data_IF_711020800355
#
_entry.id   IF_711020800355
#
_cell.length_a   1.000
_cell.length_b   1.000
_cell.length_c   1.000
_cell.angle_alpha   90.00
_cell.angle_beta   90.00
_cell.angle_gamma   90.00
#
_symmetry.space_group_name_H-M   'P 1'
#
loop_
_entity.id
_entity.type
_entity.pdbx_description
1 polymer ?
#
# COMPACT_ATOMS: atom_id res chain seq x y z
N UNK A 1 -4.25 -17.18 -32.68
CA UNK A 1 -5.50 -17.82 -31.89
C UNK A 1 -6.85 -16.74 -31.09
N UNK A 2 -8.03 -17.05 -31.76
CA UNK A 2 -8.95 -15.63 -31.53
C UNK A 2 -9.56 -15.74 -30.15
N UNK A 3 -9.32 -14.84 -29.35
CA UNK A 3 -9.99 -14.85 -27.87
C UNK A 3 -11.09 -15.02 -28.16
N UNK A 4 -11.84 -16.32 -27.45
CA UNK A 4 -13.61 -16.28 -27.24
C UNK A 4 -13.73 -14.70 -26.57
N UNK A 5 -15.51 -14.59 -26.91
CA UNK A 5 -15.89 -13.68 -26.30
C UNK A 5 -15.94 -13.43 -24.86
N UNK A 6 -16.12 -14.41 -24.24
CA UNK A 6 -16.34 -14.68 -22.91
C UNK A 6 -15.22 -14.67 -22.32
N UNK A 7 -14.39 -14.54 -23.33
CA UNK A 7 -12.51 -14.13 -22.73
C UNK A 7 -12.11 -12.53 -22.22
N UNK A 8 -12.74 -12.33 -23.83
CA UNK A 8 -12.43 -10.47 -23.86
C UNK A 8 -13.48 -9.96 -22.61
N UNK A 9 -14.75 -10.24 -22.48
CA UNK A 9 -15.51 -10.10 -21.17
C UNK A 9 -14.64 -10.34 -20.09
N UNK A 10 -14.15 -11.21 -19.26
CA UNK A 10 -13.41 -11.55 -18.41
C UNK A 10 -12.30 -10.56 -18.47
N UNK A 11 -11.53 -10.70 -19.13
CA UNK A 11 -10.27 -9.87 -19.16
C UNK A 11 -10.56 -7.78 -19.49
N UNK A 12 -11.87 -7.89 -19.39
CA UNK A 12 -12.15 -6.44 -19.66
C UNK A 12 -13.11 -5.96 -18.08
N UNK A 13 -13.30 -7.45 -17.54
CA UNK A 13 -14.06 -7.11 -15.83
C UNK A 13 -12.62 -6.47 -15.16
N UNK A 14 -12.23 -7.42 -15.04
CA UNK A 14 -10.87 -7.49 -14.65
C UNK A 14 -9.62 -6.34 -14.73
N UNK A 15 -9.48 -5.74 -15.51
CA UNK A 15 -8.79 -4.48 -16.08
C UNK A 15 -9.76 -3.41 -15.53
N UNK A 16 -11.27 -3.19 -15.71
CA UNK A 16 -11.65 -2.48 -14.73
C UNK A 16 -11.98 -2.60 -13.16
N UNK A 17 -11.99 -3.79 -12.77
CA UNK A 17 -11.89 -3.71 -11.58
C UNK A 17 -10.45 -3.40 -10.56
N UNK A 18 -9.21 -3.88 -11.49
CA UNK A 18 -7.89 -3.22 -11.26
C UNK A 18 -8.10 -1.87 -11.02
N UNK A 19 -8.29 -1.40 -12.34
CA UNK A 19 -9.11 0.20 -12.37
C UNK A 19 -9.51 0.77 -11.07
N UNK A 20 -10.44 0.42 -10.98
CA UNK A 20 -11.45 0.72 -10.01
C UNK A 20 -10.90 0.81 -8.41
N UNK A 21 -10.03 -0.31 -8.15
CA UNK A 21 -9.53 -0.57 -6.75
C UNK A 21 -8.30 0.60 -7.14
N UNK A 22 -7.54 1.10 -7.75
CA UNK A 22 -6.63 2.29 -8.06
C UNK A 22 -7.16 3.45 -7.71
N UNK A 23 -8.29 3.60 -8.47
CA UNK A 23 -9.03 4.52 -8.10
C UNK A 23 -9.48 5.22 -6.80
N UNK A 24 -9.81 3.80 -6.26
CA UNK A 24 -10.66 3.92 -4.38
C UNK A 24 -9.78 4.03 -3.96
N UNK A 25 -8.69 3.93 -3.64
CA UNK A 25 -7.42 4.43 -3.17
C UNK A 25 -7.31 5.76 -2.75
N UNK A 26 -6.97 6.37 -4.52
CA UNK A 26 -6.74 7.59 -4.39
C UNK A 26 -7.97 8.64 -3.74
N UNK A 27 -9.46 8.27 -4.03
CA UNK A 27 -10.21 8.62 -3.55
C UNK A 27 -10.71 8.93 -2.48
N UNK A 28 -10.28 7.52 -1.83
CA UNK A 28 -10.68 7.38 -0.06
C UNK A 28 -9.75 8.15 0.96
N UNK A 29 -8.11 8.53 0.29
CA UNK A 29 -7.46 9.16 1.01
C UNK A 29 -7.92 10.01 0.53
N UNK A 30 -8.34 11.17 -0.18
CA UNK A 30 -9.01 12.45 -0.97
C UNK A 30 -9.72 12.86 -0.19
N UNK A 31 -10.80 11.75 0.30
CA UNK A 31 -12.20 12.29 1.12
C UNK A 31 -11.24 12.50 2.44
N UNK A 32 -10.71 11.45 2.98
CA UNK A 32 -10.11 11.85 4.34
C UNK A 32 -9.21 12.77 4.59
N UNK A 33 -8.85 13.09 3.27
CA UNK A 33 -7.88 14.28 3.26
C UNK A 33 -8.67 15.59 3.53
N UNK A 34 -9.78 15.40 3.13
CA UNK A 34 -10.26 17.11 3.12
C UNK A 34 -11.63 16.94 3.91
N UNK A 35 -11.85 15.81 4.57
CA UNK A 35 -13.29 15.87 5.45
C UNK A 35 -12.60 15.58 7.24
N UNK A 36 -11.54 15.11 7.33
CA UNK A 36 -10.72 14.47 8.09
C UNK A 36 -9.68 15.56 9.01
N UNK A 37 -10.07 16.00 10.33
CA UNK A 37 -8.67 16.45 11.07
C UNK A 37 -7.51 15.68 10.61
N UNK A 38 -6.30 17.15 10.48
CA UNK A 38 -5.08 16.66 9.89
C UNK A 38 -4.29 15.56 11.21
N UNK A 39 -4.60 15.80 12.36
CA UNK A 39 -3.85 14.30 13.37
C UNK A 39 -4.56 13.33 13.32
N UNK A 40 -5.82 13.16 12.73
CA UNK A 40 -7.12 11.63 12.42
C UNK A 40 -6.77 11.02 11.37
N UNK A 41 -6.22 11.63 10.46
CA UNK A 41 -6.16 11.11 8.61
C UNK A 41 -5.56 9.89 8.80
N UNK A 42 -4.59 9.46 9.42
CA UNK A 42 -3.73 8.28 9.52
C UNK A 42 -4.44 7.20 10.25
N UNK A 43 -5.35 7.37 11.27
CA UNK A 43 -5.86 6.84 12.10
C UNK A 43 -7.22 6.26 10.85
N UNK A 44 -8.41 7.27 10.59
CA UNK A 44 -9.12 6.85 9.21
C UNK A 44 -8.70 6.58 8.36
N UNK A 45 -7.44 5.96 8.03
CA UNK A 45 -7.22 5.55 6.81
C UNK A 45 -6.59 4.31 6.97
N UNK A 46 -5.95 3.95 8.04
CA UNK A 46 -5.53 2.58 9.00
C UNK A 46 -6.85 2.01 9.62
N UNK A 47 -8.18 2.40 9.92
CA UNK A 47 -9.67 2.15 9.91
C UNK A 47 -9.77 0.99 8.38
N UNK A 48 -10.13 2.17 7.34
CA UNK A 48 -10.55 2.16 6.12
C UNK A 48 -9.96 0.85 5.23
N UNK A 49 -7.86 0.73 5.62
CA UNK A 49 -7.70 -0.43 5.74
C UNK A 49 -7.85 -2.10 6.24
N UNK A 50 -7.75 -1.93 7.81
CA UNK A 50 -8.14 -3.05 8.12
C UNK A 50 -9.54 -3.65 7.99
N UNK A 51 -10.48 -2.63 7.59
CA UNK A 51 -11.55 -3.27 7.04
C UNK A 51 -11.53 -3.90 6.13
N UNK A 52 -10.52 -3.21 4.78
CA UNK A 52 -10.53 -4.10 3.38
C UNK A 52 -9.97 -5.57 3.84
N UNK A 53 -8.86 -5.57 5.17
CA UNK A 53 -8.26 -6.85 5.35
C UNK A 53 -9.20 -7.40 5.68
N UNK A 54 -10.10 -7.36 6.87
CA UNK A 54 -11.18 -8.08 7.40
C UNK A 54 -12.06 -8.77 6.31
N UNK A 55 -12.51 -7.81 5.38
CA UNK A 55 -13.03 -8.43 4.04
C UNK A 55 -12.73 -8.97 2.96
N UNK A 56 -11.41 -8.77 2.42
CA UNK A 56 -10.46 -9.92 1.77
C UNK A 56 -10.45 -11.43 2.45
N UNK A 57 -10.01 -11.50 3.65
CA UNK A 57 -10.25 -12.53 4.55
C UNK A 57 -11.37 -13.10 4.55
N UNK A 58 -12.33 -12.63 4.77
CA UNK A 58 -13.87 -13.36 4.60
C UNK A 58 -14.21 -13.67 3.35
N UNK A 59 -13.81 -12.77 2.66
CA UNK A 59 -14.19 -13.34 0.74
C UNK A 59 -13.33 -14.24 0.25
N UNK A 60 -11.75 -14.51 1.02
CA UNK A 60 -10.61 -15.47 0.81
C UNK A 60 -11.65 -16.82 0.74
N UNK A 61 -11.83 -16.83 2.17
CA UNK A 61 -12.61 -18.40 2.65
C UNK A 61 -13.98 -18.27 1.71
N UNK A 62 -14.80 -17.75 1.86
CA UNK A 62 -15.62 -17.64 1.04
C UNK A 62 -15.56 -18.37 -0.51
N UNK A 63 -14.54 -17.76 -1.50
CA UNK A 63 -14.18 -18.03 -1.99
C UNK A 63 -13.64 -19.71 -2.26
N UNK A 64 -12.64 -20.14 -1.36
CA UNK A 64 -12.07 -21.18 -1.25
C UNK A 64 -13.21 -22.37 -0.67
N UNK A 65 -14.23 -21.88 -0.14
CA UNK A 65 -15.76 -23.03 -0.16
C UNK A 65 -16.20 -23.21 -1.45
N UNK A 66 -16.31 -22.19 -2.42
CA UNK A 66 -16.86 -22.28 -3.48
C UNK A 66 -15.74 -23.25 -4.48
N UNK A 67 -14.80 -22.79 -4.14
CA UNK A 67 -13.64 -23.87 -4.95
C UNK A 67 -14.01 -25.02 -4.94
N UNK A 68 -13.77 -25.42 -3.55
CA UNK A 68 -14.13 -26.69 -2.58
C UNK A 68 -15.59 -27.76 -3.38
N UNK A 69 -16.01 -26.64 -3.20
CA UNK A 69 -17.94 -27.45 -3.68
C UNK A 69 -17.48 -28.06 -5.43
N UNK A 70 -16.75 -27.55 -6.02
CA UNK A 70 -17.03 -27.90 -7.79
C UNK A 70 -17.87 -27.62 -8.26
N UNK A 71 -18.60 -26.90 -7.39
CA UNK A 71 -20.31 -26.83 -8.51
C UNK A 71 -19.96 -25.15 -9.43
N UNK A 72 -20.71 -25.33 -10.47
CA UNK A 72 -20.94 -24.22 -11.32
C UNK A 72 -21.78 -22.87 -10.62
N UNK A 73 -22.64 -23.78 -10.12
CA UNK A 73 -23.83 -22.65 -9.83
C UNK A 73 -22.69 -21.76 -8.69
N UNK A 74 -22.53 -22.21 -7.63
CA UNK A 74 -21.76 -20.99 -6.48
C UNK A 74 -20.49 -20.30 -7.13
N UNK A 75 -20.08 -20.84 -8.27
CA UNK A 75 -18.96 -19.26 -9.05
C UNK A 75 -20.10 -18.46 -9.72
N UNK A 76 -21.33 -18.90 -10.54
CA UNK A 76 -22.25 -17.87 -10.71
C UNK A 76 -22.23 -16.98 -9.64
N UNK A 77 -22.90 -17.70 -8.53
CA UNK A 77 -23.81 -17.17 -7.66
C UNK A 77 -22.99 -16.08 -6.87
N UNK A 78 -21.34 -16.40 -6.73
CA UNK A 78 -20.58 -15.09 -6.57
C UNK A 78 -19.79 -14.32 -7.06
N UNK A 79 -19.77 -14.45 -8.86
CA UNK A 79 -20.11 -13.37 -9.38
C UNK A 79 -21.33 -12.66 -9.24
N UNK A 80 -22.44 -12.92 -9.34
CA UNK A 80 -23.53 -12.08 -9.28
C UNK A 80 -23.71 -11.47 -8.20
N UNK A 81 -22.96 -12.29 -7.07
CA UNK A 81 -23.01 -11.46 -5.51
C UNK A 81 -22.05 -9.44 -5.75
N UNK A 82 -20.68 -10.37 -6.35
CA UNK A 82 -19.66 -9.02 -6.62
C UNK A 82 -20.10 -8.38 -7.71
N UNK A 83 -20.75 -8.57 -8.72
CA UNK A 83 -21.88 -7.39 -9.49
C UNK A 83 -22.35 -6.46 -9.52
N UNK A 84 -23.71 -7.27 -7.73
CA UNK A 84 -24.31 -6.67 -7.41
C UNK A 84 -23.75 -5.07 -6.38
N UNK A 85 -22.77 -5.64 -5.56
CA UNK A 85 -22.22 -4.88 -4.83
C UNK A 85 -21.34 -3.55 -5.51
N UNK A 86 -20.72 -3.75 -6.57
CA UNK A 86 -20.16 -3.02 -7.38
C UNK A 86 -21.33 -2.19 -8.31
N UNK A 87 -22.91 -2.39 -8.59
CA UNK A 87 -23.68 -1.81 -8.97
C UNK A 87 -24.14 -0.87 -8.16
N UNK A 88 -24.17 -1.18 -6.64
CA UNK A 88 -24.50 -0.69 -5.52
C UNK A 88 -23.86 0.52 -4.93
N UNK A 89 -22.47 0.37 -4.97
CA UNK A 89 -21.47 0.92 -4.47
C UNK A 89 -21.26 2.22 -5.70
N UNK A 90 -21.49 1.97 -7.48
CA UNK A 90 -21.94 3.37 -8.64
C UNK A 90 -22.69 3.87 -7.93
N UNK A 91 -24.23 3.30 -7.49
CA UNK A 91 -25.26 3.93 -7.15
C UNK A 91 -25.35 4.77 -5.76
N UNK A 92 -24.71 4.21 -5.34
CA UNK A 92 -24.32 4.89 -3.53
C UNK A 92 -22.92 6.31 -4.25
N UNK A 93 -22.63 6.09 -4.65
CA UNK A 93 -21.45 7.21 -5.50
C UNK A 93 -22.35 8.02 -6.45
N UNK A 94 -23.86 7.31 -7.08
CA UNK A 94 -24.86 8.83 -7.76
C UNK A 94 -25.43 10.04 -6.62
N UNK A 95 -25.34 8.72 -5.38
CA UNK A 95 -26.08 9.85 -4.34
C UNK A 95 -25.30 10.60 -3.51
N UNK A 96 -23.81 10.29 -3.33
CA UNK A 96 -23.14 11.45 -2.20
C UNK A 96 -23.36 12.76 -3.16
N UNK A 97 -24.54 13.41 -2.48
CA UNK A 97 -24.39 14.72 -3.07
C UNK A 97 -22.92 15.71 -3.64
N UNK A 98 -23.27 15.82 -4.63
CA UNK A 98 -22.32 16.97 -5.17
C UNK A 98 -22.05 18.40 -4.51
N UNK A 99 -22.84 18.50 -3.57
CA UNK A 99 -22.52 19.59 -2.61
C UNK A 99 -21.27 20.20 -1.81
N UNK A 100 -20.58 19.35 -1.82
CA UNK A 100 -18.72 19.47 -1.82
C UNK A 100 -17.98 19.45 -2.63
N UNK A 101 -18.41 19.37 -4.05
CA UNK A 101 -17.79 19.95 -4.83
C UNK A 101 -17.54 21.20 -4.54
N UNK A 102 -16.77 21.56 -4.01
CA UNK A 102 -16.16 23.21 -4.57
C UNK A 102 -15.98 23.69 -5.88
N UNK A 103 -16.99 24.63 -6.47
CA UNK A 103 -17.32 24.42 -7.64
C UNK A 103 -15.70 24.19 -8.48
N UNK A 104 -15.12 23.76 -8.88
CA UNK A 104 -13.72 23.77 -9.02
C UNK A 104 -13.79 23.64 -10.70
N UNK A 105 -13.81 24.77 -11.16
CA UNK A 105 -13.73 24.51 -12.56
C UNK A 105 -12.87 23.77 -13.50
N UNK A 106 -12.93 23.55 -14.05
CA UNK A 106 -12.35 22.61 -15.07
C UNK A 106 -10.39 23.29 -15.32
N UNK A 107 -10.66 24.56 -15.04
CA UNK A 107 -9.45 25.47 -14.96
C UNK A 107 -8.78 24.79 -13.50
N UNK A 108 -9.71 25.12 -12.28
CA UNK A 108 -9.01 24.61 -11.27
C UNK A 108 -8.39 22.92 -10.96
N UNK A 109 -9.02 22.05 -11.72
CA UNK A 109 -8.80 20.72 -12.05
C UNK A 109 -7.11 20.60 -12.97
N UNK A 110 -7.42 21.63 -13.67
CA UNK A 110 -6.13 21.50 -14.40
C UNK A 110 -4.87 22.09 -13.92
N UNK A 111 -5.50 23.54 -12.89
CA UNK A 111 -4.43 24.04 -12.21
C UNK A 111 -3.85 22.78 -10.58
N UNK A 112 -4.69 22.54 -10.25
CA UNK A 112 -4.58 21.14 -8.86
C UNK A 112 -3.92 20.11 -9.58
N UNK A 113 -3.70 19.76 -10.75
CA UNK A 113 -2.90 18.35 -11.39
C UNK A 113 -1.68 18.75 -11.93
N UNK A 114 -1.28 20.14 -12.11
CA UNK A 114 -0.37 20.86 -13.00
C UNK A 114 0.53 21.59 -11.97
N UNK A 115 0.20 21.93 -10.36
CA UNK A 115 0.74 22.13 -9.21
C UNK A 115 1.01 20.84 -8.34
N UNK A 116 0.80 19.65 -8.57
CA UNK A 116 1.08 18.56 -7.92
C UNK A 116 2.14 17.71 -8.49
N UNK A 117 1.88 17.97 -10.25
CA UNK A 117 3.14 17.33 -10.64
C UNK A 117 4.24 18.50 -10.82
N UNK A 118 4.57 19.46 -9.88
CA UNK A 118 5.25 20.60 -10.13
C UNK A 118 5.46 20.45 -8.64
N UNK A 119 5.57 19.83 -7.97
CA UNK A 119 5.77 19.97 -6.36
C UNK A 119 7.09 18.58 -6.27
N UNK A 120 8.15 18.82 -6.60
CA UNK A 120 9.15 17.72 -6.59
C UNK A 120 9.85 17.64 -4.97
N UNK A 121 8.98 18.15 -4.08
CA UNK A 121 9.63 17.83 -2.63
C UNK A 121 8.31 16.42 -2.54
N UNK A 122 7.19 16.61 -3.03
CA UNK A 122 6.12 15.50 -3.07
C UNK A 122 6.16 14.46 -3.76
N UNK A 123 6.51 14.67 -4.94
CA UNK A 123 7.06 13.77 -5.91
C UNK A 123 8.03 12.82 -5.38
N UNK A 124 8.91 13.77 -5.32
CA UNK A 124 10.53 12.11 -4.56
C UNK A 124 9.95 12.07 -3.15
N UNK A 125 8.93 12.32 -2.25
CA UNK A 125 8.53 11.84 -1.32
C UNK A 125 7.46 10.25 -1.47
N UNK A 126 6.61 10.53 -2.48
CA UNK A 126 6.35 9.23 -3.04
C UNK A 126 6.30 8.59 -3.86
N UNK A 127 7.80 9.03 -4.42
CA UNK A 127 8.72 8.01 -5.62
C UNK A 127 9.06 6.92 -4.54
N UNK A 128 9.69 7.65 -3.32
CA UNK A 128 10.35 6.38 -2.39
C UNK A 128 9.55 5.77 -2.06
N UNK A 129 8.35 6.32 -1.30
CA UNK A 129 6.87 5.42 -0.98
C UNK A 129 6.41 4.23 -1.87
N UNK A 130 6.30 4.42 -3.22
CA UNK A 130 5.91 3.63 -4.06
C UNK A 130 6.98 2.31 -4.47
N UNK A 131 8.50 3.06 -4.01
CA UNK A 131 9.42 1.85 -4.06
C UNK A 131 9.08 0.62 -3.11
N UNK A 132 9.10 1.64 -1.81
CA UNK A 132 8.65 0.58 -0.58
C UNK A 132 7.44 -0.15 -0.40
N UNK A 133 6.68 0.36 -1.55
CA UNK A 133 5.49 -0.62 -1.73
C UNK A 133 5.37 -1.64 -2.78
N UNK A 134 6.90 -1.54 -3.28
CA UNK A 134 7.21 -3.16 -3.82
C UNK A 134 7.34 -4.47 -1.99
N UNK A 135 7.21 -4.09 -1.31
CA UNK A 135 6.75 -4.63 0.05
C UNK A 135 5.60 -5.79 -0.42
N UNK A 136 4.53 -5.26 -1.01
CA UNK A 136 3.57 -6.21 -1.54
C UNK A 136 3.87 -7.35 -2.46
N UNK A 137 4.36 -6.96 -3.80
CA UNK A 137 5.05 -8.28 -4.88
C UNK A 137 5.75 -9.11 -3.79
N UNK A 138 6.75 -8.66 -2.75
CA UNK A 138 7.50 -9.48 -1.85
C UNK A 138 6.53 -10.93 -1.79
N UNK A 139 4.94 -10.48 -0.98
CA UNK A 139 4.77 -11.71 -0.03
C UNK A 139 3.87 -12.68 -0.83
N UNK A 140 3.50 -11.31 -2.37
CA UNK A 140 2.06 -12.01 -3.09
C UNK A 140 2.81 -13.15 -4.30
N UNK A 141 4.18 -12.59 -4.74
CA UNK A 141 4.51 -12.94 -5.86
C UNK A 141 6.33 -13.72 -5.65
N UNK A 142 7.19 -12.73 -5.05
CA UNK A 142 8.33 -13.14 -4.75
C UNK A 142 8.68 -14.83 -3.66
N UNK A 143 7.69 -14.30 -2.76
CA UNK A 143 7.95 -15.76 -1.42
C UNK A 143 6.81 -16.48 -2.29
N UNK A 144 6.04 -16.89 -2.71
CA UNK A 144 5.66 -18.46 -3.59
C UNK A 144 6.42 -18.84 -4.23
N UNK A 145 7.07 -17.91 -5.41
CA UNK A 145 7.83 -17.92 -6.67
C UNK A 145 9.41 -18.80 -5.91
N UNK A 146 9.98 -18.04 -4.36
CA UNK A 146 10.90 -18.26 -4.08
C UNK A 146 10.86 -19.68 -3.43
N UNK A 147 9.58 -19.52 -2.68
CA UNK A 147 9.70 -20.96 -1.96
C UNK A 147 9.60 -22.51 -2.86
N UNK A 148 8.98 -22.22 -4.35
CA UNK A 148 8.79 -23.57 -4.98
C UNK A 148 10.12 -23.72 -5.62
N UNK A 149 10.92 -22.78 -5.60
CA UNK A 149 12.27 -22.74 -6.79
C UNK A 149 13.60 -22.92 -6.26
N UNK A 150 13.56 -22.48 -4.50
CA UNK A 150 14.77 -22.17 -3.62
C UNK A 150 14.63 -22.69 -2.42
N UNK A 151 13.40 -23.25 -2.47
CA UNK A 151 14.08 -23.88 -0.69
C UNK A 151 13.45 -25.68 -0.71
N UNK A 152 13.74 -25.86 0.71
CA UNK A 152 13.07 -27.19 0.86
C UNK A 152 11.39 -26.92 1.45
N UNK A 153 10.88 -25.90 1.89
CA UNK A 153 9.99 -25.70 2.51
C UNK A 153 8.96 -25.52 1.82
N UNK A 154 7.39 -26.11 2.33
CA UNK A 154 6.27 -26.93 1.50
C UNK A 154 5.91 -25.49 0.92
N UNK A 155 4.68 -25.50 -0.37
CA UNK A 155 4.23 -24.89 -0.96
C UNK A 155 3.21 -24.29 -0.37
N UNK A 156 2.68 -24.64 0.76
CA UNK A 156 1.82 -24.51 1.37
C UNK A 156 2.01 -23.24 2.51
N UNK A 157 3.32 -23.14 2.50
CA UNK A 157 3.77 -21.75 3.22
C UNK A 157 3.42 -20.86 2.88
N UNK A 158 3.09 -20.92 1.71
CA UNK A 158 2.76 -19.31 0.85
C UNK A 158 1.67 -18.86 1.63
N UNK A 159 -0.01 -19.69 1.54
CA UNK A 159 -0.82 -19.50 1.81
C UNK A 159 -0.86 -18.54 3.36
N UNK A 160 -0.17 -19.60 4.58
CA UNK A 160 0.22 -19.56 5.67
C UNK A 160 0.77 -18.05 6.20
N UNK A 161 1.64 -18.26 5.24
CA UNK A 161 2.46 -16.49 5.19
C UNK A 161 1.41 -15.10 4.89
N UNK A 162 0.64 -15.39 3.98
CA UNK A 162 -0.54 -14.52 3.45
C UNK A 162 -1.50 -14.10 4.83
N UNK A 163 -1.47 -15.63 5.04
CA UNK A 163 -2.75 -15.79 6.31
C UNK A 163 -2.71 -14.92 7.63
N UNK A 164 -1.05 -14.82 8.05
CA UNK A 164 -0.27 -14.29 9.15
C UNK A 164 -0.21 -12.61 8.64
N UNK A 165 0.43 -12.46 7.54
CA UNK A 165 0.33 -10.89 7.54
C UNK A 165 -1.40 -10.22 7.47
N UNK A 166 -2.17 -10.97 6.69
CA UNK A 166 -3.51 -10.23 7.09
C UNK A 166 -4.18 -10.05 8.86
N UNK A 167 -3.46 -11.15 9.36
CA UNK A 167 -4.09 -10.87 10.41
C UNK A 167 -2.97 -10.02 11.79
N UNK A 168 -1.92 -9.69 11.33
CA UNK A 168 -0.67 -9.03 11.91
C UNK A 168 -1.73 -7.49 11.13
N UNK A 169 -1.78 -7.20 9.74
CA UNK A 169 -2.62 -5.81 9.73
C UNK A 169 -3.79 -5.36 10.37
N UNK A 170 -4.70 -6.18 10.68
CA UNK A 170 -5.97 -6.32 10.87
C UNK A 170 -5.69 -5.93 12.31
N UNK A 171 -4.41 -6.42 13.21
CA UNK A 171 -4.38 -6.31 14.41
C UNK A 171 -3.50 -5.52 15.18
N UNK A 172 -2.48 -4.77 14.15
CA UNK A 172 -1.97 -3.68 14.31
C UNK A 172 -1.75 -2.49 13.65
N UNK A 173 -2.66 -2.31 12.25
CA UNK A 173 -2.63 -1.38 11.78
C UNK A 173 -3.36 -0.16 12.22
N UNK A 174 -4.01 -0.34 13.27
CA UNK A 174 -4.95 0.50 13.75
C UNK A 174 -4.45 1.40 14.79
N UNK A 175 -3.87 0.14 16.25
CA UNK A 175 -2.57 0.90 17.01
C UNK A 175 -1.50 1.81 16.43
N UNK A 176 -0.65 1.53 15.10
CA UNK A 176 0.25 2.06 14.56
C UNK A 176 -0.35 3.74 13.91
N UNK A 177 -1.27 3.33 13.41
CA UNK A 177 -2.12 4.78 12.52
C UNK A 177 -2.66 5.86 13.51
N UNK A 178 -3.26 4.95 15.26
CA UNK A 178 -3.48 6.08 15.88
C UNK A 178 -2.09 7.01 16.63
N UNK A 179 -0.64 6.52 16.83
CA UNK A 179 0.40 7.15 17.38
C UNK A 179 1.22 7.85 16.20
N UNK A 180 0.73 7.54 14.98
CA UNK A 180 1.25 8.57 13.61
C UNK A 180 1.03 9.88 13.02
N UNK A 181 0.93 11.03 14.33
CA UNK A 181 0.38 12.23 14.13
C UNK A 181 1.37 13.23 13.49
N UNK A 182 2.96 13.02 13.85
CA UNK A 182 3.73 14.10 13.65
C UNK A 182 4.88 13.57 13.01
N UNK A 183 5.55 14.70 12.25
CA UNK A 183 6.34 14.13 10.89
C UNK A 183 7.60 13.42 12.19
N UNK A 184 8.04 13.10 13.20
CA UNK A 184 8.86 13.20 13.28
C UNK A 184 8.14 11.34 13.70
N UNK A 185 7.01 10.56 14.26
CA UNK A 185 6.59 9.90 13.92
C UNK A 185 6.72 9.16 12.83
N UNK A 186 6.00 9.97 11.70
CA UNK A 186 5.86 9.74 10.22
C UNK A 186 7.45 8.80 9.97
N UNK A 187 8.39 9.36 9.82
CA UNK A 187 9.86 9.60 9.70
C UNK A 187 10.05 8.01 10.99
N UNK A 188 9.66 7.92 11.65
CA UNK A 188 10.15 6.83 12.38
C UNK A 188 9.56 5.54 11.79
N UNK A 189 9.03 5.82 11.60
CA UNK A 189 7.95 4.53 11.50
C UNK A 189 8.64 3.88 9.98
N UNK A 190 8.41 5.05 9.31
CA UNK A 190 9.22 4.86 8.17
C UNK A 190 10.98 4.47 7.77
N UNK A 191 11.56 4.69 9.09
CA UNK A 191 13.22 3.93 9.12
C UNK A 191 13.04 2.79 9.81
N UNK A 192 12.00 2.22 10.43
CA UNK A 192 11.69 1.17 11.16
C UNK A 192 11.49 0.46 10.15
N UNK A 193 10.26 0.64 9.08
CA UNK A 193 10.04 -0.30 8.15
C UNK A 193 10.81 -0.81 6.79
N UNK A 194 11.04 0.44 7.12
CA UNK A 194 12.57 0.22 5.88
C UNK A 194 13.58 -0.83 6.08
N UNK A 195 14.12 -0.72 7.31
CA UNK A 195 14.98 -1.86 7.97
C UNK A 195 13.97 -3.00 8.19
N UNK A 196 13.36 -2.97 8.08
CA UNK A 196 12.87 -4.32 8.81
C UNK A 196 12.48 -5.12 7.39
N UNK A 197 11.73 -3.83 6.29
CA UNK A 197 11.88 -4.84 4.96
C UNK A 197 13.05 -5.27 4.46
N UNK A 198 14.96 -4.60 4.74
CA UNK A 198 16.27 -5.38 4.52
C UNK A 198 15.91 -6.43 4.66
N UNK A 199 16.10 -6.45 6.30
CA UNK A 199 15.98 -7.76 7.58
C UNK A 199 15.68 -8.76 6.83
N UNK A 200 14.38 -8.46 6.38
CA UNK A 200 13.45 -9.59 5.65
C UNK A 200 14.07 -10.35 4.47
N UNK A 201 14.44 -9.55 3.74
CA UNK A 201 14.69 -9.74 2.31
C UNK A 201 16.30 -10.75 2.90
N UNK A 202 17.32 -10.25 3.91
CA UNK A 202 18.31 -11.08 4.43
C UNK A 202 17.77 -12.52 4.65
N UNK A 203 17.12 -12.46 5.57
CA UNK A 203 16.00 -13.52 6.38
C UNK A 203 15.87 -14.26 5.00
N UNK A 204 15.51 -14.12 3.86
CA UNK A 204 15.17 -15.12 2.61
C UNK A 204 16.64 -15.53 1.85
N UNK A 205 17.56 -14.54 2.01
CA UNK A 205 18.92 -15.28 1.83
C UNK A 205 19.49 -16.46 2.75
N UNK A 206 19.41 -15.89 4.21
CA UNK A 206 19.73 -17.16 4.97
C UNK A 206 18.90 -18.65 4.92
N UNK A 207 17.50 -18.04 4.69
CA UNK A 207 16.66 -19.57 4.53
C UNK A 207 16.98 -20.39 3.37
N UNK A 208 16.83 -19.25 2.44
CA UNK A 208 17.82 -20.16 1.37
C UNK A 208 18.86 -21.31 1.17
N UNK A 209 19.73 -21.32 1.97
CA UNK A 209 21.02 -21.66 2.28
C UNK A 209 20.55 -22.85 3.24
N UNK A 210 19.67 -22.73 3.45
CA UNK A 210 19.49 -24.11 5.13
C UNK A 210 18.49 -24.97 3.89
N UNK A 211 19.18 -26.58 4.55
CA UNK A 211 19.09 -28.06 3.80
C UNK A 211 17.94 -28.67 4.85
N UNK A 212 17.81 -27.61 6.54
CA UNK A 212 16.41 -28.33 7.26
C UNK A 212 15.16 -27.92 7.02
N UNK A 213 13.77 -27.91 6.67
CA UNK A 213 12.90 -27.65 6.49
C UNK A 213 12.24 -27.47 7.73
N UNK A 214 12.84 -27.78 8.51
CA UNK A 214 11.95 -27.30 10.01
C UNK A 214 12.79 -26.24 10.34
N UNK A 215 14.15 -25.08 10.00
CA UNK A 215 15.23 -24.36 10.13
C UNK A 215 14.05 -23.25 8.93
N UNK A 216 14.16 -23.70 7.99
CA UNK A 216 13.84 -22.91 6.42
C UNK A 216 12.04 -22.41 7.01
N UNK A 217 11.46 -22.66 8.08
CA UNK A 217 10.13 -22.89 7.76
C UNK A 217 9.98 -22.22 8.99
N UNK A 218 10.76 -22.02 10.31
CA UNK A 218 11.38 -21.17 11.58
C UNK A 218 11.58 -19.34 10.83
N UNK A 219 12.78 -19.78 9.81
CA UNK A 219 12.75 -18.14 9.19
C UNK A 219 11.90 -17.71 8.38
N UNK A 220 11.37 -18.28 7.74
CA UNK A 220 9.97 -17.92 7.29
C UNK A 220 8.75 -17.10 7.88
N UNK A 221 8.64 -18.19 8.41
CA UNK A 221 7.60 -17.49 9.64
C UNK A 221 8.09 -16.77 10.42
N UNK A 222 9.01 -16.08 10.63
CA UNK A 222 10.10 -15.00 11.11
C UNK A 222 10.37 -13.68 10.29
N UNK A 223 10.13 -14.36 9.00
CA UNK A 223 10.33 -12.95 8.51
C UNK A 223 9.28 -12.72 7.49
N UNK A 224 8.18 -13.39 7.84
CA UNK A 224 7.01 -13.18 7.94
C UNK A 224 6.02 -12.22 8.58
N UNK A 225 6.56 -12.43 9.81
CA UNK A 225 6.24 -11.66 11.21
C UNK A 225 6.39 -10.26 10.66
N UNK A 226 8.25 -10.43 10.26
CA UNK A 226 8.77 -8.79 10.53
C UNK A 226 8.32 -8.03 9.48
N UNK A 227 8.07 -8.69 7.80
CA UNK A 227 7.68 -8.13 6.56
C UNK A 227 6.06 -7.22 6.91
N UNK A 228 5.33 -8.29 7.37
CA UNK A 228 3.79 -7.74 7.88
C UNK A 228 3.68 -6.62 9.15
N UNK A 229 4.83 -6.38 9.42
CA UNK A 229 5.03 -4.96 10.58
C UNK A 229 5.35 -4.30 10.00
N UNK A 230 6.76 -4.83 9.23
CA UNK A 230 7.04 -3.54 8.12
C UNK A 230 6.72 -2.90 7.25
N UNK A 231 5.59 -3.81 6.75
CA UNK A 231 4.45 -3.31 5.33
C UNK A 231 3.59 -2.32 6.98
N UNK A 232 3.40 -2.18 7.51
CA UNK A 232 1.99 -1.39 8.31
C UNK A 232 2.92 -0.39 8.56
N UNK A 233 4.12 -0.35 8.79
CA UNK A 233 4.96 0.94 9.32
C UNK A 233 4.99 2.27 8.04
N UNK A 234 5.38 1.15 6.82
CA UNK A 234 5.82 1.86 5.63
C UNK A 234 4.69 2.71 4.97
N UNK A 235 3.60 1.95 5.23
CA UNK A 235 2.35 1.95 4.24
C UNK A 235 1.69 3.19 5.10
N UNK A 236 1.74 3.41 6.81
CA UNK A 236 1.46 4.20 7.96
C UNK A 236 2.61 5.68 7.07
N UNK A 237 3.85 5.66 7.37
CA UNK A 237 4.58 6.60 6.58
C UNK A 237 4.03 7.52 5.71
N UNK A 238 3.85 6.50 4.76
CA UNK A 238 3.14 6.99 2.67
C UNK A 238 2.16 7.68 3.26
N UNK A 239 0.84 7.35 4.16
CA UNK A 239 -0.07 8.26 4.78
C UNK A 239 -0.07 9.36 5.14
N UNK A 240 0.95 9.10 6.06
CA UNK A 240 1.57 10.71 6.52
C UNK A 240 1.99 11.32 5.62
N UNK A 241 2.87 11.55 5.00
CA UNK A 241 3.88 12.22 3.90
C UNK A 241 2.68 12.58 3.19
N UNK A 242 2.01 11.73 2.42
CA UNK A 242 1.26 12.12 1.23
C UNK A 242 0.39 12.99 1.66
N UNK A 243 -0.56 12.89 3.28
CA UNK A 243 -1.09 13.96 3.03
C UNK A 243 -0.47 14.94 4.37
N UNK A 244 0.38 15.15 4.93
CA UNK A 244 0.94 16.14 5.46
C UNK A 244 1.65 16.99 4.51
N UNK A 245 2.13 16.76 3.44
CA UNK A 245 2.77 17.28 2.06
C UNK A 245 1.81 17.85 1.02
N UNK A 246 0.87 17.07 1.73
CA UNK A 246 0.04 17.92 -0.23
C UNK A 246 -0.79 19.68 0.10
N UNK A 247 -0.60 19.73 -0.68
CA UNK A 247 -2.19 21.26 -0.97
C UNK A 247 -3.36 20.91 -0.52
N UNK A 248 -3.97 21.36 0.34
CA UNK A 248 -5.47 20.90 1.01
C UNK A 248 -6.51 21.17 -0.21
N UNK A 249 -6.18 22.79 -0.71
CA UNK A 249 -7.27 22.52 -1.95
C UNK A 249 -6.84 22.05 -3.23
N UNK A 250 -5.60 21.22 -3.42
CA UNK A 250 -5.28 20.18 -4.16
C UNK A 250 -5.10 18.76 -3.63
N UNK A 251 -5.98 18.42 -2.92
CA UNK A 251 -5.58 17.43 -2.22
C UNK A 251 -6.55 16.30 -3.37
N UNK A 252 -7.02 15.99 -4.15
CA UNK A 252 -7.15 15.32 -5.63
C UNK A 252 -6.07 15.17 -6.24
N UNK A 253 -5.01 16.23 -6.69
CA UNK A 253 -4.24 16.05 -7.45
C UNK A 253 -2.94 15.70 -6.98
N UNK A 254 -3.07 15.48 -5.62
CA UNK A 254 -1.88 14.72 -4.86
C UNK A 254 -1.93 14.03 -4.56
N UNK A 255 -3.22 13.08 -4.32
CA UNK A 255 -3.75 11.41 -3.80
C UNK A 255 -3.63 10.66 -5.35
N UNK A 256 -3.80 11.49 -6.20
CA UNK A 256 -3.79 10.59 -7.76
C UNK A 256 -2.76 10.24 -7.90
N UNK A 257 -1.14 11.35 -7.65
CA UNK A 257 0.23 10.33 -7.71
C UNK A 257 0.16 9.48 -6.84
N UNK A 258 -0.06 9.64 -5.93
CA UNK A 258 0.41 8.91 -4.69
C UNK A 258 -0.74 7.69 -4.90
N UNK A 259 -1.48 7.36 -5.23
CA UNK A 259 -2.25 6.25 -5.86
C UNK A 259 -1.87 5.69 -7.75
N UNK A 260 -1.20 6.57 -8.32
CA UNK A 260 -0.27 6.07 -9.34
C UNK A 260 0.83 5.65 -8.74
N UNK A 261 1.57 5.93 -8.14
CA UNK A 261 2.72 5.11 -7.38
C UNK A 261 2.24 3.91 -7.07
N UNK A 262 1.34 3.61 -6.46
CA UNK A 262 0.74 2.30 -5.87
C UNK A 262 0.47 1.51 -6.47
N UNK A 263 -0.31 1.54 -8.25
CA UNK A 263 -0.86 1.48 -8.83
C UNK A 263 0.51 0.72 -9.83
N UNK A 264 1.85 1.37 -9.68
CA UNK A 264 2.50 1.00 -10.41
C UNK A 264 3.26 0.01 -9.43
N UNK A 265 3.57 0.00 -8.47
CA UNK A 265 4.03 -0.80 -7.73
C UNK A 265 2.78 -2.30 -7.81
N UNK A 266 2.02 -2.27 -7.79
CA UNK A 266 1.09 -3.56 -8.01
C UNK A 266 0.87 -3.93 -9.55
N UNK A 267 1.46 -3.00 -10.38
CA UNK A 267 1.40 -3.37 -11.85
C UNK A 267 2.60 -4.02 -12.25
N UNK A 268 3.66 -3.12 -12.11
CA UNK A 268 5.05 -4.02 -12.68
C UNK A 268 6.07 -4.78 -11.31
N UNK A 269 5.41 -4.39 -10.00
CA UNK A 269 6.51 -5.70 -9.17
C UNK A 269 6.00 -6.59 -9.12
N UNK A 270 4.96 -7.05 -9.73
CA UNK A 270 5.36 -8.76 -10.17
C UNK A 270 6.49 -9.58 -10.94
N UNK A 271 6.86 -8.09 -12.35
CA UNK A 271 7.48 -8.68 -13.30
C UNK A 271 9.30 -8.42 -12.51
N UNK A 272 9.38 -7.08 -11.78
CA UNK A 272 10.53 -7.05 -10.97
C UNK A 272 10.66 -8.35 -9.83
N UNK A 273 9.66 -8.69 -9.12
CA UNK A 273 9.90 -9.31 -8.28
C UNK A 273 10.45 -11.19 -9.29
N UNK A 274 9.92 -11.54 -10.24
CA UNK A 274 10.00 -12.46 -11.11
C UNK A 274 12.12 -12.08 -11.40
N UNK A 275 12.28 -11.07 -12.13
CA UNK A 275 13.50 -11.03 -12.75
C UNK A 275 14.37 -10.99 -11.35
N UNK A 276 13.95 -10.36 -10.13
CA UNK A 276 15.12 -10.28 -8.90
C UNK A 276 15.17 -11.88 -8.47
N UNK A 277 14.21 -12.63 -8.00
CA UNK A 277 14.24 -13.45 -7.85
C UNK A 277 14.58 -14.91 -8.41
N UNK A 278 14.65 -14.70 -9.95
CA UNK A 278 15.65 -15.21 -10.91
C UNK A 278 16.92 -15.19 -10.71
N UNK A 279 17.72 -14.01 -10.24
CA UNK A 279 19.30 -13.96 -9.93
C UNK A 279 19.26 -14.57 -8.67
N UNK A 280 18.66 -15.26 -7.66
CA UNK A 280 19.15 -16.02 -6.42
C UNK A 280 19.32 -14.63 -5.19
N UNK A 281 20.12 -14.80 -4.45
CA UNK A 281 20.61 -14.07 -3.53
C UNK A 281 20.70 -12.63 -4.10
N UNK A 282 21.21 -12.51 -5.02
CA UNK A 282 21.80 -11.28 -5.25
C UNK A 282 20.54 -10.25 -5.41
N UNK A 283 19.40 -10.89 -6.21
CA UNK A 283 18.07 -10.05 -6.07
C UNK A 283 17.40 -9.80 -4.70
N UNK A 284 17.52 -10.96 -3.68
CA UNK A 284 17.19 -10.28 -1.93
C UNK A 284 18.02 -9.24 -2.21
N UNK A 285 19.61 -9.07 -2.10
CA UNK A 285 20.01 -8.72 -1.68
C UNK A 285 20.12 -6.97 -2.41
N UNK A 286 19.94 -6.99 -3.22
CA UNK A 286 19.61 -5.81 -4.27
C UNK A 286 18.29 -4.78 -3.73
N UNK A 287 17.43 -6.11 -3.63
CA UNK A 287 15.84 -5.51 -3.16
C UNK A 287 15.98 -4.95 -1.23
N UNK A 288 16.64 -5.56 -0.57
CA UNK A 288 16.86 -5.22 0.82
C UNK A 288 17.68 -4.19 0.96
N UNK A 289 18.72 -3.71 0.30
CA UNK A 289 19.41 -2.20 0.20
C UNK A 289 18.83 -1.18 -1.05
N UNK A 290 17.79 -1.61 -1.79
CA UNK A 290 17.00 -0.24 -2.38
C UNK A 290 16.02 -0.11 -0.98
N UNK A 291 14.84 -1.17 -0.26
CA UNK A 291 13.98 -0.45 0.46
C UNK A 291 15.07 0.47 1.62
N UNK A 292 16.14 -0.35 2.43
CA UNK A 292 17.14 0.68 3.01
C UNK A 292 17.31 2.04 2.76
N UNK A 293 18.07 2.23 1.89
CA UNK A 293 18.47 3.40 0.95
C UNK A 293 17.56 4.27 0.93
N UNK A 294 15.96 3.61 0.36
CA UNK A 294 14.67 4.67 -0.09
C UNK A 294 14.51 5.11 1.29
N UNK A 295 14.78 4.30 2.61
CA UNK A 295 14.16 4.54 3.97
C UNK A 295 14.91 5.43 4.42
N UNK A 296 15.95 5.33 4.51
CA UNK A 296 17.70 6.73 4.88
C UNK A 296 17.33 7.61 4.00
N UNK A 297 16.84 7.41 3.25
CA UNK A 297 16.86 8.58 1.57
C UNK A 297 15.56 9.44 2.64
N UNK A 298 14.71 9.19 2.62
CA UNK A 298 12.89 9.71 3.28
C UNK A 298 12.94 10.31 4.60
N UNK A 299 14.04 9.68 5.34
CA UNK A 299 14.47 9.94 6.57
C UNK A 299 15.29 11.32 6.78
N UNK A 300 16.17 11.06 5.99
CA UNK A 300 16.97 12.80 5.93
C UNK A 300 16.36 13.53 5.23
N UNK A 301 15.39 13.58 4.25
CA UNK A 301 14.70 14.14 3.04
C UNK A 301 13.47 15.27 4.31
N UNK A 302 12.90 14.24 4.57
CA UNK A 302 11.70 14.79 5.47
C UNK A 302 12.13 15.51 6.88
N UNK A 303 13.61 15.12 7.34
CA UNK A 303 14.00 16.40 8.16
C UNK A 303 13.87 17.31 7.51
N UNK A 304 15.02 17.81 6.55
CA UNK A 304 15.05 18.95 5.63
C UNK A 304 13.81 20.04 5.28
N UNK A 305 13.04 19.16 4.51
CA UNK A 305 11.65 19.87 4.53
C UNK A 305 11.07 20.65 6.25
N UNK A 306 11.41 19.65 7.03
CA UNK A 306 10.98 20.66 8.50
C UNK A 306 11.61 21.72 8.77
N UNK A 307 12.94 21.59 8.50
CA UNK A 307 13.87 22.74 8.86
C UNK A 307 13.70 23.89 8.00
N UNK A 308 13.48 24.12 6.86
CA UNK A 308 12.92 25.03 6.12
C UNK A 308 11.92 25.14 5.88
N UNK A 309 10.95 24.63 6.25
CA UNK A 309 9.28 25.42 7.00
C UNK A 309 9.09 26.00 8.25
N UNK A 310 10.03 25.71 8.99
CA UNK A 310 10.54 26.23 10.70
C UNK A 310 11.50 27.51 10.06
N UNK A 311 12.50 27.56 9.27
CA UNK A 311 13.34 28.94 9.24
C UNK A 311 12.38 30.00 7.68
N UNK A 312 11.30 29.12 7.48
CA UNK A 312 10.28 30.49 6.77
C UNK A 312 9.09 30.56 7.37
N UNK A 313 8.79 30.22 8.34
CA UNK A 313 7.76 30.93 9.61
C UNK A 313 8.01 32.08 10.39
N UNK A 314 9.97 31.90 10.75
CA UNK A 314 10.09 33.22 11.13
C UNK A 314 9.86 33.89 12.88
N UNK A 315 10.26 34.66 13.85
CA UNK A 315 10.29 34.45 14.80
C UNK A 315 8.70 34.87 14.93
N UNK A 316 7.59 35.34 14.01
CA UNK A 316 6.41 36.45 14.18
C UNK A 316 5.71 35.83 14.75
N UNK A 317 5.59 34.51 15.02
CA UNK A 317 4.24 33.83 15.72
C UNK A 317 4.66 33.57 17.39
N UNK A 318 5.23 33.99 17.86
CA UNK A 318 5.42 34.34 19.16
C UNK A 318 4.20 34.76 19.72
N UNK A 319 3.45 34.03 20.59
CA UNK A 319 1.91 34.74 21.56
C UNK A 319 2.65 35.73 22.02
N UNK A 320 1.84 37.23 21.97
CA UNK A 320 2.05 38.21 22.81
C UNK A 320 2.16 37.53 24.00
N UNK A 321 2.46 38.26 25.03
CA UNK A 321 2.31 38.23 26.31
C UNK A 321 1.25 38.95 26.54
N UNK A 322 0.01 38.30 26.97
CA UNK A 322 -1.09 39.03 27.76
C UNK A 322 -1.00 39.85 28.71
N UNK A 323 -1.03 40.70 28.75
CA UNK A 323 -0.97 42.04 29.30
C UNK A 323 -2.16 42.22 30.44
#
# INVERSE_FOLDING_TARGET
>A
MSLSSSTVLLLAALFITLGLQSAQTGLSTSIVATRVDPMSRVKSLSWIRTLQHVLYALTAVAASLVLASGAEIFFRIALAIGGTMLFAGALMCTRISRRSAVTSSRADRRIGGSTAVKDRAFLLMMLGSSLLMLCWPVLTVGLPLWITESTVAPPAMAGVCLAISAIIIITIQIPVGNKVVTLKHGRYVNLAGSIFLSVVCAGFVIAGETESTRVAVAIILGVTLLHALAEVLVVTSKWYFSTSMMNDDHAGGYQSIAAIGDGLAVAVGPAIMIALVGTGNTGWCVLGLTFFIVGVFQAIYSRRILVRTAERAGPSMAPKPEA
#
